data_IF_609102492887
#
_entry.id   IF_609102492887
#
_cell.length_a   1.000
_cell.length_b   1.000
_cell.length_c   1.000
_cell.angle_alpha   90.00
_cell.angle_beta   90.00
_cell.angle_gamma   90.00
#
_symmetry.space_group_name_H-M   'P 1'
#
loop_
_entity.id
_entity.type
_entity.pdbx_description
1 polymer ?
#
# COMPACT_ATOMS: atom_id res chain seq x y z
N UNK A 1 21.28 3.54 13.41
CA UNK A 1 21.27 2.73 11.38
C UNK A 1 22.51 2.70 10.74
N UNK A 2 22.89 1.64 9.95
CA UNK A 2 23.95 0.99 9.38
C UNK A 2 23.91 1.74 7.80
N UNK A 3 24.74 1.50 7.34
CA UNK A 3 24.47 2.03 5.70
C UNK A 3 23.88 1.37 4.83
N UNK A 4 24.17 -0.18 5.16
CA UNK A 4 23.02 -1.02 4.55
C UNK A 4 21.37 -1.11 4.86
N UNK A 5 21.30 -0.95 6.08
CA UNK A 5 19.98 -0.10 6.75
C UNK A 5 19.09 0.99 5.50
N UNK A 6 19.83 1.83 5.60
CA UNK A 6 19.38 2.81 4.94
C UNK A 6 19.69 2.96 3.39
N UNK A 7 20.55 1.40 2.92
CA UNK A 7 20.50 1.73 1.44
C UNK A 7 19.63 0.65 0.90
N UNK A 8 18.90 -0.13 1.55
CA UNK A 8 17.59 -1.12 1.67
C UNK A 8 16.68 -0.87 1.91
N UNK A 9 16.23 0.91 2.60
CA UNK A 9 14.84 1.64 2.94
C UNK A 9 15.04 2.10 1.63
N UNK A 10 15.91 2.70 1.21
CA UNK A 10 16.45 3.48 0.24
C UNK A 10 15.94 3.09 -1.43
N UNK A 11 16.50 1.99 -1.31
CA UNK A 11 16.17 1.21 -2.87
C UNK A 11 14.93 0.54 -3.07
N UNK A 12 14.14 -0.20 -1.46
CA UNK A 12 13.15 -0.41 -1.49
C UNK A 12 11.96 0.62 -2.02
N UNK A 13 12.13 1.60 -0.85
CA UNK A 13 11.55 3.23 -1.79
C UNK A 13 11.12 3.87 -2.94
N UNK A 14 12.45 3.44 -3.24
CA UNK A 14 12.70 3.90 -4.87
C UNK A 14 11.63 3.13 -5.72
N UNK A 15 11.77 1.65 -5.60
CA UNK A 15 10.88 0.66 -6.28
C UNK A 15 9.67 0.94 -5.85
N UNK A 16 8.92 1.05 -4.85
CA UNK A 16 7.96 1.44 -4.39
C UNK A 16 7.04 2.79 -4.78
N UNK A 17 7.60 3.75 -4.76
CA UNK A 17 6.97 4.92 -5.17
C UNK A 17 7.12 5.00 -6.63
N UNK A 18 7.93 4.64 -7.34
CA UNK A 18 8.22 4.16 -9.17
C UNK A 18 6.66 3.44 -9.46
N UNK A 19 6.62 2.22 -8.57
CA UNK A 19 5.77 1.48 -8.84
C UNK A 19 4.06 2.09 -8.32
N UNK A 20 4.23 3.14 -7.30
CA UNK A 20 2.56 3.70 -7.43
C UNK A 20 2.45 4.84 -8.60
N UNK A 21 3.43 5.50 -8.51
CA UNK A 21 3.21 7.04 -10.00
C UNK A 21 2.94 5.59 -11.18
N UNK A 22 3.35 4.81 -11.61
CA UNK A 22 2.95 3.69 -12.76
C UNK A 22 1.89 3.35 -12.79
N UNK A 23 1.64 3.04 -11.74
CA UNK A 23 -0.22 2.98 -11.15
C UNK A 23 -0.87 4.09 -11.44
N UNK A 24 -0.45 5.03 -11.25
CA UNK A 24 -1.22 6.14 -11.38
C UNK A 24 -1.21 6.60 -12.61
N UNK A 25 -0.07 6.74 -13.45
CA UNK A 25 0.34 7.31 -14.71
C UNK A 25 -1.03 6.07 -15.31
N UNK A 26 -1.11 4.94 -15.48
CA UNK A 26 -1.42 4.18 -16.31
C UNK A 26 -3.15 3.85 -15.83
N UNK A 27 -3.64 4.61 -14.16
CA UNK A 27 -5.00 3.85 -14.08
C UNK A 27 -5.79 4.51 -13.46
N UNK A 28 -5.39 5.92 -13.43
CA UNK A 28 -6.06 7.11 -12.31
C UNK A 28 -7.03 7.89 -13.35
N UNK A 29 -7.04 7.81 -14.47
CA UNK A 29 -7.23 9.00 -15.48
C UNK A 29 -8.80 7.58 -16.04
N UNK A 30 -8.82 6.77 -15.56
CA UNK A 30 -9.96 5.30 -16.59
C UNK A 30 -11.48 5.98 -15.52
N UNK A 31 -11.10 6.74 -13.91
CA UNK A 31 -12.41 6.62 -13.56
C UNK A 31 -12.09 7.93 -12.69
N UNK A 32 -12.33 9.23 -13.31
CA UNK A 32 -11.84 10.69 -12.87
C UNK A 32 -12.52 10.76 -11.08
N UNK A 33 -13.43 10.26 -10.80
CA UNK A 33 -13.96 10.00 -9.00
C UNK A 33 -13.47 8.92 -8.36
N UNK A 34 -12.92 8.05 -8.80
CA UNK A 34 -12.14 6.99 -8.20
C UNK A 34 -11.10 6.57 -8.72
N UNK A 35 -9.83 7.50 -8.42
CA UNK A 35 -8.57 7.48 -9.14
C UNK A 35 -8.10 5.48 -8.93
N UNK A 36 -8.23 4.79 -10.07
CA UNK A 36 -7.57 3.42 -9.43
C UNK A 36 -6.35 2.92 -9.36
N UNK A 37 -6.02 3.94 -9.87
CA UNK A 37 -3.91 3.57 -9.52
C UNK A 37 -4.10 4.10 -8.17
N UNK A 38 -4.57 4.49 -7.23
CA UNK A 38 -4.22 5.64 -5.87
C UNK A 38 -4.69 3.69 -5.36
N UNK A 39 -5.93 3.55 -5.71
CA UNK A 39 -6.47 2.75 -4.67
C UNK A 39 -6.19 0.98 -5.24
N UNK A 40 -5.60 0.84 -6.27
CA UNK A 40 -4.79 -0.53 -6.27
C UNK A 40 -3.39 -0.62 -5.59
N UNK A 41 -2.84 0.12 -5.84
CA UNK A 41 -1.74 0.64 -5.18
C UNK A 41 -2.23 0.32 -3.55
N UNK A 42 -2.77 1.11 -2.84
CA UNK A 42 -3.32 0.85 -1.32
C UNK A 42 -3.88 -0.53 -1.19
N UNK A 43 -4.77 -0.70 -1.90
CA UNK A 43 -5.41 -2.28 -1.67
C UNK A 43 -4.23 -3.40 -1.61
N UNK A 44 -3.14 -3.38 -2.57
CA UNK A 44 -2.20 -4.33 -2.92
C UNK A 44 -1.26 -4.13 -1.76
N UNK A 45 -0.90 -3.08 -1.33
CA UNK A 45 0.19 -2.83 -0.19
C UNK A 45 -0.35 -3.33 0.72
N UNK A 46 -1.98 -3.00 1.30
CA UNK A 46 -2.27 -3.59 2.22
C UNK A 46 -2.78 -5.22 2.45
N UNK A 47 -2.46 -5.57 0.93
CA UNK A 47 -2.86 -7.45 0.92
C UNK A 47 -1.02 -7.65 1.49
N UNK A 48 0.22 -6.96 1.07
CA UNK A 48 1.18 -7.61 0.84
C UNK A 48 1.79 -7.28 2.47
N UNK A 49 1.43 -6.37 3.16
CA UNK A 49 1.81 -6.20 4.38
C UNK A 49 1.10 -6.69 5.05
N UNK A 50 0.08 -7.48 4.81
CA UNK A 50 -0.37 -8.92 5.95
C UNK A 50 0.53 -10.06 5.79
N UNK A 51 0.54 -10.41 4.52
CA UNK A 51 1.93 -11.42 4.03
C UNK A 51 3.08 -11.13 4.83
N UNK A 52 3.82 -10.02 4.70
CA UNK A 52 4.59 -9.38 5.31
C UNK A 52 5.26 -10.06 6.55
N UNK A 53 3.97 -9.67 7.38
CA UNK A 53 4.17 -9.66 8.59
C UNK A 53 3.92 -11.18 9.15
N UNK A 54 2.86 -11.83 8.65
CA UNK A 54 2.85 -13.06 9.03
C UNK A 54 3.68 -13.97 8.49
N UNK A 55 4.52 -13.87 7.46
CA UNK A 55 5.62 -14.28 7.35
C UNK A 55 7.03 -14.36 7.90
N UNK A 56 7.18 -12.67 8.88
CA UNK A 56 8.41 -12.45 9.29
C UNK A 56 7.69 -13.23 10.62
N UNK A 57 6.32 -13.52 10.86
CA UNK A 57 6.45 -14.08 12.76
C UNK A 57 7.23 -15.62 12.58
N UNK A 58 6.80 -15.93 11.19
CA UNK A 58 7.46 -17.18 11.39
C UNK A 58 8.88 -17.87 11.03
N UNK A 59 9.12 -16.76 10.66
CA UNK A 59 10.76 -16.41 10.06
C UNK A 59 11.62 -15.43 10.86
N UNK A 60 12.06 -15.73 12.13
CA UNK A 60 12.41 -14.73 13.39
C UNK A 60 14.16 -14.57 12.92
N UNK A 61 14.27 -14.80 12.15
CA UNK A 61 15.67 -15.08 12.32
C UNK A 61 16.42 -14.61 10.82
N UNK A 62 15.04 -13.67 9.86
CA UNK A 62 15.42 -13.02 9.27
C UNK A 62 16.48 -12.21 8.84
N UNK A 63 16.95 -11.29 8.51
CA UNK A 63 17.85 -10.62 8.55
C UNK A 63 17.13 -8.94 8.15
N UNK A 64 17.39 -8.22 9.08
CA UNK A 64 16.25 -7.06 9.23
C UNK A 64 16.15 -5.70 8.08
N UNK A 65 17.53 -5.95 7.36
CA UNK A 65 17.71 -5.62 5.85
C UNK A 65 16.66 -5.88 5.19
N UNK A 66 16.32 -7.36 4.79
CA UNK A 66 14.78 -7.67 3.98
C UNK A 66 13.84 -7.05 4.73
N UNK A 67 13.27 -7.06 6.00
CA UNK A 67 11.91 -6.04 6.64
C UNK A 67 12.07 -4.93 6.09
N UNK A 68 13.87 -4.12 6.68
CA UNK A 68 13.25 -2.66 6.16
C UNK A 68 13.06 -2.33 4.35
N UNK A 69 13.99 -3.24 3.80
CA UNK A 69 13.86 -2.95 2.19
C UNK A 69 12.01 -3.34 1.64
N UNK A 70 11.49 -4.44 2.11
CA UNK A 70 10.14 -4.61 1.83
C UNK A 70 9.20 -3.69 2.25
N UNK A 71 8.95 -3.83 3.62
CA UNK A 71 8.05 -2.87 4.27
C UNK A 71 8.14 -1.60 4.81
N UNK A 72 9.48 -1.29 5.49
CA UNK A 72 9.57 0.08 5.09
C UNK A 72 10.13 1.22 4.13
N UNK A 73 10.81 0.32 3.04
CA UNK A 73 11.53 0.55 1.89
C UNK A 73 9.69 0.50 0.93
N UNK A 74 9.65 -0.03 0.22
CA UNK A 74 8.65 -0.69 -1.23
C UNK A 74 7.21 -0.98 -0.49
N UNK A 75 6.69 -1.46 0.66
CA UNK A 75 5.57 -1.19 0.94
C UNK A 75 5.20 0.47 1.57
N UNK A 76 6.29 1.04 2.43
CA UNK A 76 6.22 2.43 3.17
C UNK A 76 5.83 3.71 1.85
N UNK A 77 6.43 3.05 0.50
CA UNK A 77 6.19 4.12 -0.58
C UNK A 77 5.22 3.76 -1.89
N UNK A 78 5.08 1.96 -1.73
CA UNK A 78 4.00 1.70 -2.65
C UNK A 78 2.50 2.78 -2.00
N UNK A 79 2.08 2.81 -0.88
CA UNK A 79 1.14 2.79 -0.45
C UNK A 79 1.59 4.40 -0.02
N UNK A 80 -0.04 5.54 -0.34
CA UNK A 80 0.02 6.44 0.13
C UNK A 80 -1.44 6.84 1.01
N UNK A 81 -1.17 7.22 2.30
CA UNK A 81 -2.41 8.41 3.22
C UNK A 81 -2.93 9.70 2.27
N UNK A 82 -1.39 10.15 1.88
CA UNK A 82 -2.26 11.57 1.78
C UNK A 82 -2.05 12.02 0.36
N UNK A 83 -2.24 11.26 -0.80
CA UNK A 83 -3.25 11.18 -1.95
C UNK A 83 -4.61 10.75 -1.29
N UNK A 84 -4.64 9.53 -0.90
CA UNK A 84 -6.36 9.70 -0.72
C UNK A 84 -6.78 10.59 0.20
N UNK A 85 -5.66 11.19 1.12
CA UNK A 85 -6.68 12.17 1.67
C UNK A 85 -7.07 13.27 0.70
N UNK A 86 -6.03 13.68 -0.05
CA UNK A 86 -6.18 15.18 -0.57
C UNK A 86 -6.92 14.34 -1.98
N UNK A 87 -7.44 13.23 -3.18
CA UNK A 87 -8.55 12.77 -3.38
C UNK A 87 -10.48 12.59 -2.75
N UNK A 88 -9.95 12.83 -1.45
CA UNK A 88 -11.17 12.55 -0.61
C UNK A 88 -11.68 14.04 -1.00
N UNK A 89 -10.60 15.22 -0.10
CA UNK A 89 -11.31 16.50 -0.14
C UNK A 89 -11.23 16.86 -0.79
N UNK A 90 -10.28 16.90 -2.05
CA UNK A 90 -10.72 17.73 -3.45
C UNK A 90 -12.64 17.23 -3.76
N UNK A 91 -12.67 15.88 -3.59
CA UNK A 91 -14.25 15.31 -4.33
C UNK A 91 -15.30 16.37 -3.05
N UNK A 92 -14.75 16.01 -1.47
CA UNK A 92 -15.79 17.32 -0.68
C UNK A 92 -15.97 18.56 -0.70
N UNK A 93 -14.65 19.10 -1.27
CA UNK A 93 -14.54 20.78 -1.39
C UNK A 93 -15.45 20.85 -2.93
N UNK A 94 -15.32 19.79 -3.91
CA UNK A 94 -16.39 19.57 -5.09
C UNK A 94 -17.82 19.85 -5.25
N UNK A 95 -18.44 19.37 -3.83
CA UNK A 95 -19.72 18.68 -3.20
C UNK A 95 -20.31 17.51 -3.71
N UNK A 96 -19.50 16.34 -3.90
CA UNK A 96 -19.22 15.35 -4.55
C UNK A 96 -19.53 14.26 -3.37
N UNK A 97 -20.44 14.31 -2.69
CA UNK A 97 -20.56 13.56 -1.40
C UNK A 97 -20.25 12.49 -1.63
N UNK A 98 -21.34 11.34 -2.84
CA UNK A 98 -21.19 10.02 -3.03
C UNK A 98 -20.25 9.68 -3.00
N UNK A 99 -19.52 10.18 -4.38
CA UNK A 99 -18.36 9.69 -4.60
C UNK A 99 -17.01 9.82 -3.77
N UNK A 100 -17.39 10.90 -3.08
CA UNK A 100 -16.06 10.85 -1.55
C UNK A 100 -16.60 9.92 -1.31
N UNK A 101 -17.71 9.28 -0.10
CA UNK A 101 -17.64 8.15 0.46
C UNK A 101 -17.52 6.87 0.20
N UNK A 102 -17.56 6.83 -1.24
CA UNK A 102 -17.58 5.83 -2.09
C UNK A 102 -15.42 5.05 -2.09
N UNK A 103 -15.20 6.53 -2.47
CA UNK A 103 -13.61 6.64 -1.71
C UNK A 103 -13.15 6.34 -0.92
N UNK A 104 -13.41 7.08 0.21
CA UNK A 104 -13.02 6.78 1.45
C UNK A 104 -13.29 5.28 1.74
N UNK A 105 -14.41 4.90 1.48
CA UNK A 105 -15.07 3.20 1.96
C UNK A 105 -13.72 1.96 1.14
N UNK A 106 -13.99 2.57 -0.18
CA UNK A 106 -13.18 1.82 -0.93
C UNK A 106 -11.39 1.70 -0.53
N UNK A 107 -11.00 2.89 0.14
CA UNK A 107 -9.63 3.04 0.72
C UNK A 107 -10.00 2.24 1.94
N UNK A 108 -10.49 2.73 3.09
CA UNK A 108 -10.55 2.39 4.40
C UNK A 108 -11.06 0.91 4.11
N UNK A 109 -11.73 0.43 4.51
CA UNK A 109 -12.50 -0.93 4.37
C UNK A 109 -12.19 -1.64 3.27
N UNK A 110 -11.62 -1.45 2.12
CA UNK A 110 -10.69 -2.15 1.51
C UNK A 110 -9.40 -2.77 1.68
N UNK A 111 -8.68 -1.65 1.93
CA UNK A 111 -7.31 -1.92 2.77
C UNK A 111 -7.16 -2.78 4.29
N UNK A 112 -8.29 -2.62 5.21
CA UNK A 112 -8.47 -3.29 6.08
C UNK A 112 -9.12 -5.07 6.04
N UNK A 113 -9.69 -5.05 4.61
CA UNK A 113 -10.07 -6.86 4.68
C UNK A 113 -8.98 -7.06 3.22
N UNK A 114 -8.39 -5.92 2.95
CA UNK A 114 -7.07 -6.77 2.24
C UNK A 114 -5.83 -7.14 3.35
N UNK A 115 -5.80 -6.57 3.96
CA UNK A 115 -4.61 -7.03 5.47
C UNK A 115 -5.12 -8.15 5.71
N UNK A 116 -6.56 -8.54 6.28
CA UNK A 116 -6.81 -10.01 7.07
C UNK A 116 -6.47 -10.62 5.88
N UNK A 117 -7.02 -10.50 4.32
CA UNK A 117 -6.43 -11.31 3.56
C UNK A 117 -5.22 -11.97 3.59
N UNK A 118 -4.25 -11.07 3.39
CA UNK A 118 -2.88 -11.04 3.32
C UNK A 118 -2.58 -12.09 4.47
N UNK A 119 -2.78 -11.85 5.45
CA UNK A 119 -2.63 -13.14 7.17
C UNK A 119 -3.21 -14.43 6.29
N UNK A 120 -4.30 -14.23 6.54
CA UNK A 120 -4.63 -15.70 6.33
C UNK A 120 -4.35 -15.89 4.79
N UNK A 121 -3.53 -15.59 3.90
CA UNK A 121 -3.42 -16.53 3.11
C UNK A 121 -2.01 -17.19 3.23
N UNK A 122 -1.29 -16.20 4.04
CA UNK A 122 0.33 -17.30 5.00
C UNK A 122 -0.52 -18.30 5.53
N UNK A 123 -1.45 -17.52 6.35
CA UNK A 123 -1.38 -19.18 7.28
C UNK A 123 -2.18 -20.76 6.70
N UNK A 124 -3.15 -20.13 5.49
CA UNK A 124 -3.72 -21.35 4.72
C UNK A 124 -2.41 -22.00 3.38
N UNK A 125 -1.46 -21.44 3.36
CA UNK A 125 -0.80 -21.74 2.75
C UNK A 125 0.97 -22.18 4.05
N UNK A 126 0.28 -22.13 5.29
CA UNK A 126 1.59 -22.55 5.76
C UNK A 126 3.08 -22.24 6.16
N UNK A 127 3.18 -21.10 5.52
CA UNK A 127 4.38 -20.23 4.73
C UNK A 127 4.76 -20.25 6.25
#
# INVERSE_FOLDING_TARGET
MGASALLAVGVGAALGAWSRWGLAAALNHLLPSLPLGTLVANLTGAFLIGVAFEFIAHHATMPMEYRLFFVTGFLGSLTTFSTFSFEAVELLQGGRYGPALLLIAAHLLGSLAMTFAGFAAVRAASL
#
